data_IF_253180214980
#
_entry.id   IF_253180214980
#
_cell.length_a   1.000
_cell.length_b   1.000
_cell.length_c   1.000
_cell.angle_alpha   90.00
_cell.angle_beta   90.00
_cell.angle_gamma   90.00
#
_symmetry.space_group_name_H-M   'P 1'
#
loop_
_entity.id
_entity.type
_entity.pdbx_description
1 polymer ?
#
# COMPACT_ATOMS: atom_id res chain seq x y z
N UNK A 1 -3.30 12.37 -12.21
CA UNK A 1 -4.31 12.98 -11.76
C UNK A 1 -4.45 13.74 -10.32
N UNK A 2 -5.14 14.60 -10.79
CA UNK A 2 -5.00 16.18 -9.44
C UNK A 2 -4.96 16.37 -8.73
N UNK A 3 -6.09 15.37 -7.75
CA UNK A 3 -6.47 15.36 -6.68
C UNK A 3 -5.67 14.76 -5.67
N UNK A 4 -4.63 14.22 -5.27
CA UNK A 4 -3.60 14.26 -4.63
C UNK A 4 -2.77 15.22 -3.84
N UNK A 5 -2.71 16.46 -4.46
CA UNK A 5 -1.42 16.94 -4.36
C UNK A 5 -1.51 17.78 -2.92
N UNK A 6 -3.07 18.15 -2.32
CA UNK A 6 -3.24 18.79 -1.51
C UNK A 6 -3.42 17.68 0.25
N UNK A 7 -2.63 16.84 -0.15
CA UNK A 7 -2.49 15.55 1.30
C UNK A 7 -0.68 15.66 1.37
N UNK A 8 -0.49 16.54 0.99
CA UNK A 8 1.31 16.61 1.32
C UNK A 8 1.99 16.78 2.59
N UNK A 9 1.50 16.40 3.75
CA UNK A 9 1.82 16.52 4.92
C UNK A 9 2.49 14.86 5.65
N UNK A 10 2.54 13.81 4.82
CA UNK A 10 2.29 12.71 5.94
C UNK A 10 4.14 12.23 5.75
N UNK A 11 4.49 12.21 6.65
CA UNK A 11 5.81 11.22 6.93
C UNK A 11 6.09 10.08 6.21
N UNK A 12 5.15 9.34 5.87
CA UNK A 12 5.39 8.30 5.36
C UNK A 12 5.52 7.97 3.81
N UNK A 13 4.78 8.73 3.46
CA UNK A 13 4.96 8.80 1.84
C UNK A 13 6.48 9.05 0.98
N UNK A 14 6.48 8.35 0.00
CA UNK A 14 8.15 8.20 -0.43
C UNK A 14 7.79 8.79 -1.68
N UNK A 15 9.24 9.24 -2.27
CA UNK A 15 8.91 9.66 -3.76
C UNK A 15 8.70 8.79 -5.29
N UNK A 16 7.66 8.62 -5.37
CA UNK A 16 7.17 8.02 -6.19
C UNK A 16 8.28 7.79 -7.67
N UNK A 17 8.95 8.94 -8.10
CA UNK A 17 10.28 8.36 -8.48
C UNK A 17 11.18 7.29 -8.44
N UNK A 18 11.41 7.61 -7.17
CA UNK A 18 12.57 6.66 -6.38
C UNK A 18 11.86 5.17 -6.59
N UNK A 19 11.40 5.13 -6.03
CA UNK A 19 10.22 3.51 -5.75
C UNK A 19 9.52 2.92 -7.58
N UNK A 20 9.61 4.11 -8.14
CA UNK A 20 9.44 3.83 -9.74
C UNK A 20 10.58 3.00 -10.34
N UNK A 21 12.18 3.53 -10.11
CA UNK A 21 13.03 3.32 -10.86
C UNK A 21 13.51 2.02 -9.70
N UNK A 22 13.49 2.09 -8.53
CA UNK A 22 13.39 0.71 -7.58
C UNK A 22 12.21 -0.65 -8.05
N UNK A 23 11.65 -0.20 -8.52
CA UNK A 23 10.30 -1.15 -9.53
C UNK A 23 10.58 -1.91 -10.59
N UNK A 24 11.57 -0.88 -11.80
CA UNK A 24 11.68 -1.05 -12.84
C UNK A 24 11.30 -2.57 -13.44
N UNK A 25 12.19 -3.45 -12.76
CA UNK A 25 12.54 -4.87 -13.18
C UNK A 25 10.88 -5.53 -13.07
N UNK A 26 9.98 -4.80 -12.21
CA UNK A 26 8.74 -6.04 -11.87
C UNK A 26 7.45 -5.29 -12.52
N UNK A 27 7.46 -3.85 -12.89
CA UNK A 27 6.71 -2.90 -13.72
C UNK A 27 6.65 -3.21 -14.79
N UNK A 28 5.56 -3.60 -15.50
CA UNK A 28 5.28 -4.18 -16.94
C UNK A 28 5.31 -2.55 -17.84
N UNK A 29 5.67 -2.85 -19.30
CA UNK A 29 5.87 -1.77 -19.97
C UNK A 29 4.82 -0.31 -19.71
N UNK A 30 5.12 0.84 -19.25
CA UNK A 30 3.77 1.59 -18.87
C UNK A 30 2.82 1.45 -17.82
N UNK A 31 3.24 0.59 -16.89
CA UNK A 31 3.01 0.91 -15.99
C UNK A 31 3.72 2.00 -14.81
N UNK A 32 3.15 3.20 -13.94
CA UNK A 32 3.35 3.74 -13.37
C UNK A 32 3.46 3.60 -11.92
N UNK A 33 3.91 4.16 -10.80
CA UNK A 33 3.74 4.22 -9.51
C UNK A 33 3.18 5.37 -9.53
N UNK A 34 1.85 5.74 -8.67
CA UNK A 34 0.97 6.68 -8.25
C UNK A 34 0.93 7.27 -6.59
N UNK A 35 1.63 6.55 -5.76
CA UNK A 35 1.86 6.45 -4.41
C UNK A 35 2.57 5.24 -3.96
N UNK A 36 3.57 5.79 -3.05
CA UNK A 36 4.20 4.71 -2.53
C UNK A 36 4.34 5.50 -1.07
N UNK A 37 3.85 4.18 -0.11
CA UNK A 37 4.22 4.74 1.42
C UNK A 37 5.01 3.38 2.26
N UNK A 38 6.39 4.16 2.99
CA UNK A 38 7.20 2.73 3.74
C UNK A 38 6.14 3.01 4.78
N UNK A 39 5.98 1.67 5.46
CA UNK A 39 6.04 1.07 6.98
C UNK A 39 7.52 0.69 7.30
N UNK A 40 7.73 0.50 8.63
CA UNK A 40 8.94 0.54 9.09
C UNK A 40 9.75 -0.60 8.96
N UNK A 41 9.06 -1.84 7.84
CA UNK A 41 10.06 -2.60 7.65
C UNK A 41 9.25 -3.11 5.90
N UNK A 42 7.94 -2.78 5.67
CA UNK A 42 7.52 -2.91 4.21
C UNK A 42 6.98 -1.44 3.23
N UNK A 43 6.94 -2.00 2.27
CA UNK A 43 6.51 -0.77 1.23
C UNK A 43 5.30 -1.16 0.51
N UNK A 44 4.40 0.17 0.71
CA UNK A 44 3.40 -0.40 0.20
C UNK A 44 3.09 0.43 -1.58
N UNK A 45 3.16 -0.36 -2.19
CA UNK A 45 3.23 0.77 -3.85
C UNK A 45 2.15 0.63 -4.48
N UNK A 46 1.42 1.88 -4.96
CA UNK A 46 -0.12 1.77 -5.65
C UNK A 46 0.08 1.90 -7.13
N UNK A 47 0.46 1.62 -7.81
CA UNK A 47 0.17 1.60 -9.49
C UNK A 47 -0.58 1.89 -9.94
N UNK A 48 -1.06 2.06 -11.62
CA UNK A 48 -2.18 2.03 -12.73
C UNK A 48 -2.98 1.11 -12.70
N UNK A 49 -2.40 -0.14 -11.82
CA UNK A 49 -2.69 -1.81 -12.33
C UNK A 49 -2.86 -2.64 -10.73
N UNK A 50 -2.32 -2.32 -9.73
CA UNK A 50 -2.29 -3.13 -8.86
C UNK A 50 -1.32 -2.50 -7.45
N UNK A 51 -1.80 -3.07 -6.87
CA UNK A 51 -1.15 -3.00 -5.20
C UNK A 51 0.01 -3.64 -5.35
N UNK A 52 0.97 -3.38 -5.05
CA UNK A 52 2.44 -4.25 -5.01
C UNK A 52 3.18 -3.54 -3.47
N UNK A 53 2.95 -5.09 -2.19
CA UNK A 53 3.32 -4.68 -1.11
C UNK A 53 4.89 -5.67 -1.16
N UNK A 54 5.69 -4.78 -0.72
CA UNK A 54 7.17 -5.48 -0.95
C UNK A 54 7.50 -5.39 0.80
N UNK A 55 7.99 -6.13 1.13
CA UNK A 55 8.33 -7.19 2.58
C UNK A 55 9.85 -7.48 2.25
N UNK A 56 10.55 -6.79 3.16
CA UNK A 56 12.54 -7.20 3.65
C UNK A 56 12.33 -7.86 4.67
N UNK A 57 12.17 -9.33 4.26
CA UNK A 57 13.06 -10.33 5.12
C UNK A 57 14.02 -10.71 5.73
N UNK A 58 14.40 -11.36 7.09
CA UNK A 58 15.12 -11.02 7.73
C UNK A 58 16.10 -10.47 8.02
N UNK A 59 17.39 -10.83 8.99
CA UNK A 59 18.06 -9.95 9.37
C UNK A 59 19.30 -8.79 8.94
N UNK A 60 19.55 -9.23 7.74
CA UNK A 60 19.88 -8.45 6.77
C UNK A 60 19.05 -7.98 5.58
N UNK A 61 17.74 -7.93 5.55
CA UNK A 61 16.85 -7.72 4.46
C UNK A 61 17.16 -7.91 3.41
N UNK A 62 18.27 -8.59 3.05
CA UNK A 62 18.22 -9.17 1.57
C UNK A 62 17.26 -9.52 1.24
N UNK A 63 16.56 -10.70 1.63
CA UNK A 63 15.41 -11.74 0.94
C UNK A 63 13.90 -10.38 0.57
N UNK A 64 13.79 -10.33 -0.24
CA UNK A 64 12.53 -9.03 -0.38
C UNK A 64 11.39 -10.54 -1.12
N UNK A 65 10.58 -10.00 -0.45
CA UNK A 65 8.74 -10.58 -1.05
C UNK A 65 8.38 -9.50 -2.05
N UNK A 66 7.95 -9.88 -3.04
CA UNK A 66 7.13 -8.87 -3.68
C UNK A 66 5.58 -9.49 -3.78
N UNK A 67 4.22 -9.42 -3.42
CA UNK A 67 3.02 -9.65 -3.84
C UNK A 67 2.60 -8.65 -4.60
N UNK A 68 2.02 -8.82 -5.27
CA UNK A 68 1.03 -8.59 -6.64
C UNK A 68 -0.29 -8.88 -6.40
N UNK A 69 -1.18 -7.56 -5.98
CA UNK A 69 -2.33 -7.35 -5.83
C UNK A 69 -3.54 -6.61 -6.83
N UNK A 70 -3.62 -7.48 -8.23
CA UNK A 70 -4.50 -6.44 -9.13
C UNK A 70 -5.88 -6.11 -8.80
N UNK A 71 -6.16 -4.65 -8.60
CA UNK A 71 -7.23 -4.10 -7.98
C UNK A 71 -8.33 -4.41 -8.92
N UNK A 72 -8.68 -5.25 -9.29
CA UNK A 72 -9.97 -5.89 -9.75
C UNK A 72 -10.20 -6.93 -8.92
N UNK A 73 -9.41 -7.39 -8.24
CA UNK A 73 -9.16 -9.04 -7.09
C UNK A 73 -9.51 -8.59 -5.80
N UNK A 74 -9.71 -7.31 -5.69
CA UNK A 74 -9.68 -6.99 -4.33
C UNK A 74 -11.08 -6.39 -4.17
N UNK A 75 -11.43 -8.02 -3.46
CA UNK A 75 -13.34 -7.87 -3.57
C UNK A 75 -13.53 -6.92 -2.27
N UNK A 76 -12.86 -6.72 -0.90
CA UNK A 76 -13.22 -6.04 0.39
C UNK A 76 -11.87 -5.48 1.01
N UNK A 77 -11.97 -4.48 1.54
CA UNK A 77 -10.92 -4.33 2.85
C UNK A 77 -11.49 -3.62 4.48
N UNK A 78 -10.35 -4.01 5.35
CA UNK A 78 -11.17 -3.05 6.33
C UNK A 78 -9.88 -2.26 6.72
N UNK A 79 -10.30 -1.24 7.56
CA UNK A 79 -9.18 -0.34 7.77
C UNK A 79 -9.96 -0.23 9.71
N UNK A 80 -9.33 -0.82 10.59
CA UNK A 80 -9.18 -0.49 11.95
C UNK A 80 -8.24 0.42 12.78
N UNK A 81 -8.70 1.50 12.88
CA UNK A 81 -7.82 2.44 13.60
C UNK A 81 -8.15 2.14 15.19
N UNK A 82 -7.17 2.48 15.69
CA UNK A 82 -6.80 2.55 17.21
C UNK A 82 -7.52 3.38 17.65
N UNK A 83 -7.95 3.29 19.02
CA UNK A 83 -8.14 4.56 20.44
C UNK A 83 -7.30 4.95 20.41
N UNK A 84 -7.57 6.06 21.89
CA UNK A 84 -7.00 6.78 22.17
C UNK A 84 -5.31 5.96 22.80
N UNK A 85 -5.63 4.79 23.34
CA UNK A 85 -3.87 4.21 23.69
C UNK A 85 -3.80 3.36 22.74
N UNK A 86 -3.53 2.81 21.79
CA UNK A 86 -2.92 1.89 21.03
C UNK A 86 -2.37 2.77 19.72
N UNK A 87 -1.52 2.49 19.65
CA UNK A 87 -0.81 3.60 18.13
C UNK A 87 -1.36 2.83 16.93
N UNK A 88 -1.78 0.94 16.93
CA UNK A 88 -1.58 0.58 15.69
C UNK A 88 -3.30 0.46 15.28
N UNK A 89 -3.00 1.21 14.05
CA UNK A 89 -4.44 0.77 13.48
C UNK A 89 -3.82 -0.33 12.44
N UNK A 90 -4.86 -1.16 11.85
CA UNK A 90 -4.78 -2.42 11.13
C UNK A 90 -5.62 -2.21 9.57
N UNK A 91 -4.61 -2.77 8.50
CA UNK A 91 -5.80 -2.38 7.56
C UNK A 91 -5.52 -4.17 6.70
N UNK A 92 -6.53 -4.88 6.25
CA UNK A 92 -6.71 -6.23 5.88
C UNK A 92 -7.21 -6.14 4.51
N UNK A 93 -6.91 -6.94 3.53
CA UNK A 93 -7.35 -6.89 2.17
C UNK A 93 -7.84 -8.65 1.57
N UNK A 94 -8.71 -8.75 1.51
CA UNK A 94 -9.59 -9.58 0.65
C UNK A 94 -9.16 -9.80 -0.85
N UNK A 95 -9.22 -11.26 -1.05
CA UNK A 95 -8.74 -11.52 -2.63
C UNK A 95 -9.87 -12.26 -3.28
N UNK A 96 -10.74 -11.66 -4.11
CA UNK A 96 -11.61 -12.51 -4.66
C UNK A 96 -13.02 -13.30 -3.49
N UNK A 97 -13.04 -14.69 -3.49
CA UNK A 97 -14.34 -15.23 -2.80
C UNK A 97 -13.14 -15.43 -1.10
N UNK A 98 -11.77 -15.40 -1.10
CA UNK A 98 -11.50 -15.98 -0.21
C UNK A 98 -12.01 -15.63 1.28
N UNK A 99 -11.95 -16.56 2.14
CA UNK A 99 -12.41 -16.07 3.37
C UNK A 99 -11.41 -15.35 4.69
N UNK A 100 -10.31 -15.76 4.54
CA UNK A 100 -9.64 -15.12 5.45
C UNK A 100 -9.00 -13.66 4.29
N UNK A 101 -8.48 -12.84 5.13
CA UNK A 101 -7.27 -11.78 4.78
C UNK A 101 -6.52 -12.51 3.78
N UNK A 102 -5.97 -11.88 2.60
CA UNK A 102 -5.11 -12.24 1.56
C UNK A 102 -3.46 -11.59 2.27
N UNK A 103 -3.80 -10.29 2.95
CA UNK A 103 -2.88 -9.43 3.55
C UNK A 103 -3.41 -9.09 5.19
N UNK A 104 -2.92 -8.63 5.78
CA UNK A 104 -2.84 -7.53 7.23
C UNK A 104 -1.63 -6.78 7.36
N UNK A 105 -1.48 -5.51 7.10
CA UNK A 105 -0.72 -4.45 7.29
C UNK A 105 -1.22 -3.35 8.51
N UNK A 106 0.03 -3.34 9.46
CA UNK A 106 -0.04 -2.61 10.40
C UNK A 106 0.39 -1.68 10.57
N UNK A 107 0.16 -0.35 10.64
CA UNK A 107 1.00 1.11 10.96
C UNK A 107 0.95 2.02 12.70
N UNK A 108 2.04 2.66 12.68
CA UNK A 108 1.74 2.62 13.67
C UNK A 108 1.09 4.52 14.19
N UNK A 109 0.51 4.93 12.96
CA UNK A 109 0.54 6.11 12.50
C UNK A 109 -1.07 6.80 12.19
N UNK A 110 -1.92 6.65 12.65
CA UNK A 110 -3.49 7.20 11.84
C UNK A 110 -3.33 8.08 10.62
N UNK A 111 -2.21 8.55 10.51
CA UNK A 111 -2.81 9.77 9.34
C UNK A 111 -2.17 9.14 8.21
N UNK A 112 -1.03 7.90 8.48
CA UNK A 112 -0.47 7.32 7.49
C UNK A 112 -1.68 6.16 6.77
N UNK A 113 -2.77 5.52 7.62
CA UNK A 113 -3.55 4.61 7.45
C UNK A 113 -4.40 5.38 6.66
N UNK A 114 -5.58 6.90 6.92
CA UNK A 114 -6.16 7.48 6.01
C UNK A 114 -6.16 7.84 4.68
N UNK A 115 -5.20 8.04 4.52
CA UNK A 115 -4.16 8.19 2.98
C UNK A 115 -4.52 6.86 2.27
N UNK A 116 -3.66 5.94 2.66
CA UNK A 116 -3.67 4.33 2.44
C UNK A 116 -5.23 4.19 2.06
N UNK A 117 -6.35 4.38 3.00
CA UNK A 117 -7.63 3.48 2.76
C UNK A 117 -7.74 4.34 1.72
N UNK A 118 -8.07 5.91 1.20
CA UNK A 118 -8.56 6.58 0.11
C UNK A 118 -7.75 6.38 -1.21
N UNK A 119 -6.48 6.17 -1.14
CA UNK A 119 -5.48 5.49 -2.18
C UNK A 119 -6.43 4.06 -2.48
N UNK A 120 -6.74 2.94 -1.76
CA UNK A 120 -6.83 1.94 -1.75
C UNK A 120 -8.82 2.01 -2.65
N UNK A 121 -9.07 3.01 -2.08
CA UNK A 121 -11.01 3.04 -2.20
C UNK A 121 -10.72 3.95 -3.83
N UNK A 122 -10.07 4.47 -4.14
CA UNK A 122 -9.85 5.03 -5.71
C UNK A 122 -9.74 4.11 -6.32
N UNK A 123 -8.40 3.31 -6.02
CA UNK A 123 -7.76 2.26 -7.26
C UNK A 123 -8.41 1.35 -7.17
N UNK A 124 -9.73 1.00 -6.33
CA UNK A 124 -10.16 -0.38 -6.23
C UNK A 124 -12.12 -0.20 -7.30
N UNK A 125 -12.12 1.00 -6.61
CA UNK A 125 -13.55 2.05 -7.51
C UNK A 125 -13.49 2.47 -8.53
N UNK A 126 -12.23 2.62 -9.37
CA UNK A 126 -11.58 3.47 -10.67
C UNK A 126 -12.39 4.84 -11.00
N UNK A 127 -12.68 5.82 -9.54
CA UNK A 127 -12.70 6.79 -9.54
C UNK A 127 -11.11 7.85 -9.93
#
# INVERSE_FOLDING_TARGET
>A
MRLLSGLLGNASQQDNQKIQAQLVDVLVTGEQVELAFSLVRDLIVFTKKRLILVDKQGVTGKKVSYKSIPYRSISRFTVETSGHFDLDAELKIWVSSAMEPAETLKFKSDQSVIAIQQALAEAVLGE
#
